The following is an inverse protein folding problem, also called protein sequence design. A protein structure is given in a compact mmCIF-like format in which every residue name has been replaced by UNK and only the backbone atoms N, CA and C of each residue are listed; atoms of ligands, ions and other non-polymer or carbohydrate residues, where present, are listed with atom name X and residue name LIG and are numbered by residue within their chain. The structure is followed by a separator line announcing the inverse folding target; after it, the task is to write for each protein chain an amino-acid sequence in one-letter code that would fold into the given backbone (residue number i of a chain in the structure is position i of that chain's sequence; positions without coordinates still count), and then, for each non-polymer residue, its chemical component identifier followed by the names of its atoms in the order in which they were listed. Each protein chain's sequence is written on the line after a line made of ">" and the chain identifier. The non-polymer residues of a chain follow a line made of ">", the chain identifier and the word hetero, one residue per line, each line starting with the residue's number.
data_IF_738100398895
#
_entry.id   IF_738100398895
#
_cell.length_a   1.000
_cell.length_b   1.000
_cell.length_c   1.000
_cell.angle_alpha   90.00
_cell.angle_beta   90.00
_cell.angle_gamma   90.00
#
_symmetry.space_group_name_H-M   'P 1'
#
loop_
_entity.id
_entity.type
_entity.pdbx_description
1 polymer ?
#
# COMPACT_ATOMS: atom_id res chain seq x y z
N UNK A 1 -1.19 -9.66 8.34
CA UNK A 1 -0.37 -9.43 10.03
C UNK A 1 -0.62 -8.21 10.49
N UNK A 2 -0.92 -8.19 12.31
CA UNK A 2 -0.91 -6.76 13.13
C UNK A 2 0.59 -6.75 13.14
N UNK A 3 0.67 -5.06 13.43
CA UNK A 3 2.04 -4.39 13.29
C UNK A 3 2.36 -4.79 15.15
N UNK A 4 3.42 -5.12 15.50
CA UNK A 4 3.92 -4.90 17.12
C UNK A 4 3.83 -3.67 17.55
N UNK A 5 3.15 -2.25 17.41
CA UNK A 5 2.97 -1.15 17.74
C UNK A 5 1.76 -0.81 17.48
N UNK A 6 1.00 -0.89 18.42
CA UNK A 6 -0.65 0.15 18.72
C UNK A 6 -0.28 1.51 18.03
N UNK A 7 -1.07 2.07 17.21
CA UNK A 7 -0.77 3.49 16.66
C UNK A 7 -2.10 4.31 17.13
N UNK A 8 -2.56 4.08 17.76
CA UNK A 8 -4.38 4.30 18.10
C UNK A 8 -4.79 5.76 17.30
N UNK A 9 -5.05 5.39 15.73
CA UNK A 9 -5.55 6.40 15.14
C UNK A 9 -7.13 6.38 15.45
N UNK A 10 -7.41 7.84 14.93
CA UNK A 10 -9.20 8.19 14.40
C UNK A 10 -9.29 7.08 13.11
N UNK A 11 -10.80 6.92 12.76
CA UNK A 11 -11.18 6.86 11.54
C UNK A 11 -11.10 8.16 10.41
N UNK A 12 -11.58 9.04 10.94
CA UNK A 12 -10.79 10.21 10.01
C UNK A 12 -9.70 10.81 10.05
N UNK A 13 -8.70 10.09 11.27
CA UNK A 13 -7.33 10.72 11.07
C UNK A 13 -6.94 9.84 9.64
N UNK A 14 -7.32 8.47 10.01
CA UNK A 14 -6.60 7.56 8.53
C UNK A 14 -7.22 8.01 7.49
N UNK A 15 -7.92 8.60 6.71
CA UNK A 15 -8.68 8.59 6.10
C UNK A 15 -7.49 10.24 5.35
N UNK A 16 -7.73 11.15 6.08
CA UNK A 16 -7.14 12.34 5.95
C UNK A 16 -5.65 12.30 5.57
N UNK A 17 -5.03 11.12 6.45
CA UNK A 17 -3.30 10.68 6.10
C UNK A 17 -3.18 10.27 4.49
N UNK A 18 -4.39 9.09 4.22
CA UNK A 18 -4.34 8.69 3.06
C UNK A 18 -4.25 9.66 2.31
N UNK A 19 -5.48 10.30 2.31
CA UNK A 19 -5.40 11.10 0.41
C UNK A 19 -4.13 12.41 0.79
N UNK A 20 -3.36 12.83 1.65
CA UNK A 20 -2.41 13.11 1.66
C UNK A 20 -1.02 12.33 1.02
N UNK A 21 -0.98 11.23 1.37
CA UNK A 21 -0.02 10.38 0.46
C UNK A 21 -0.68 10.05 -0.54
N UNK A 22 -1.82 10.29 -1.25
CA UNK A 22 -2.58 9.89 -2.68
C UNK A 22 -2.36 11.10 -3.33
N UNK A 23 -2.37 12.29 -2.61
CA UNK A 23 -2.04 13.14 -3.70
C UNK A 23 -0.41 13.62 -3.83
N UNK A 24 0.57 13.49 -2.58
CA UNK A 24 1.68 12.93 -3.37
C UNK A 24 2.29 11.90 -4.39
N UNK A 25 1.60 11.03 -4.58
CA UNK A 25 1.35 10.33 -5.83
C UNK A 25 1.08 11.28 -7.20
N UNK A 26 0.47 12.01 -7.11
CA UNK A 26 0.34 12.93 -8.04
C UNK A 26 1.52 14.10 -8.11
N UNK A 27 2.06 14.28 -7.23
CA UNK A 27 2.72 15.05 -7.26
C UNK A 27 4.18 14.68 -8.08
N UNK A 28 4.09 13.00 -7.91
CA UNK A 28 5.48 12.40 -8.08
C UNK A 28 5.70 12.50 -9.74
N UNK A 29 4.72 12.30 -9.94
CA UNK A 29 4.43 11.94 -11.89
C UNK A 29 4.46 13.22 -12.40
N UNK A 30 4.41 14.61 -11.41
CA UNK A 30 4.06 15.92 -12.30
C UNK A 30 6.09 16.32 -12.35
N UNK A 31 6.65 15.40 -11.84
CA UNK A 31 7.43 16.00 -12.34
C UNK A 31 8.86 15.03 -13.10
N UNK A 32 9.86 15.65 -14.00
CA UNK A 32 10.34 15.13 -15.06
C UNK A 32 11.60 14.47 -14.14
N UNK A 33 12.28 14.83 -13.28
CA UNK A 33 13.00 14.40 -12.78
C UNK A 33 13.23 13.56 -12.35
N UNK A 34 14.15 12.15 -12.38
CA UNK A 34 13.97 11.13 -11.71
C UNK A 34 14.52 10.71 -10.43
N UNK A 35 15.33 11.27 -10.18
CA UNK A 35 16.07 11.28 -9.14
C UNK A 35 14.81 11.78 -7.66
N UNK A 36 14.40 13.34 -8.39
CA UNK A 36 13.13 13.58 -7.24
C UNK A 36 12.22 12.45 -7.43
N UNK A 37 11.69 12.00 -8.36
CA UNK A 37 10.48 11.07 -8.69
C UNK A 37 10.97 9.99 -7.51
N UNK A 38 11.99 9.64 -7.09
CA UNK A 38 12.33 7.90 -6.97
C UNK A 38 12.71 8.50 -5.46
N UNK A 39 13.10 9.44 -4.99
CA UNK A 39 13.39 10.23 -3.00
C UNK A 39 12.09 10.64 -2.86
N UNK A 40 10.81 10.87 -3.86
CA UNK A 40 9.41 11.16 -2.84
C UNK A 40 8.75 9.82 -3.13
N UNK A 41 9.15 9.01 -4.09
CA UNK A 41 8.36 7.62 -3.92
C UNK A 41 8.84 7.10 -3.44
N UNK A 42 10.26 6.92 -2.57
CA UNK A 42 10.54 6.27 -1.15
C UNK A 42 10.06 6.32 -0.51
N UNK A 43 10.09 8.23 0.25
CA UNK A 43 9.45 8.85 0.99
C UNK A 43 7.60 8.40 1.69
N UNK A 44 7.37 8.43 0.23
CA UNK A 44 5.97 8.25 0.30
C UNK A 44 4.97 6.72 0.61
N UNK A 45 6.05 5.79 0.02
CA UNK A 45 5.72 4.56 0.49
C UNK A 45 6.39 4.39 1.70
N UNK A 46 7.32 4.87 2.25
CA UNK A 46 7.54 4.84 3.62
C UNK A 46 6.31 5.07 4.76
N UNK A 47 5.66 6.51 4.54
CA UNK A 47 4.98 6.88 4.94
C UNK A 47 2.97 5.98 5.23
N UNK A 48 3.07 5.73 3.47
CA UNK A 48 2.09 4.47 3.80
C UNK A 48 2.39 3.10 3.86
N UNK A 49 3.34 2.91 4.31
CA UNK A 49 4.07 1.45 5.02
C UNK A 49 3.30 1.39 6.59
N UNK A 50 3.54 2.64 6.99
CA UNK A 50 2.97 3.14 8.36
C UNK A 50 1.32 2.61 8.60
N UNK A 51 1.31 4.02 6.99
CA UNK A 51 -0.36 4.27 7.32
C UNK A 51 -1.67 2.95 7.33
N UNK A 52 -0.94 1.85 6.52
CA UNK A 52 -1.65 0.34 5.86
C UNK A 52 -1.65 -0.26 7.51
N UNK A 53 -0.55 -0.19 8.20
CA UNK A 53 -0.92 -0.80 9.60
C UNK A 53 -1.68 -0.10 10.25
N UNK A 54 -1.39 1.08 10.32
CA UNK A 54 -2.71 1.92 11.59
C UNK A 54 -4.11 1.86 10.97
N UNK A 55 -4.46 1.25 9.34
CA UNK A 55 -5.76 1.36 9.26
C UNK A 55 -5.80 0.28 9.55
N UNK A 56 -5.10 -0.99 9.29
CA UNK A 56 -5.48 -2.76 9.61
C UNK A 56 -5.86 -2.64 11.33
N UNK A 57 -5.29 -1.48 12.34
CA UNK A 57 -5.79 -1.80 13.55
C UNK A 57 -6.80 -1.44 13.70
N UNK A 58 -7.44 -0.25 12.92
CA UNK A 58 -9.09 0.12 13.01
C UNK A 58 -9.95 -1.11 12.41
N UNK A 59 -9.88 -1.72 11.49
CA UNK A 59 -10.25 -2.79 10.86
C UNK A 59 -10.52 -3.87 12.07
N UNK A 60 -9.31 -4.42 12.85
CA UNK A 60 -9.56 -5.46 13.93
C UNK A 60 -10.55 -4.68 14.86
N UNK A 61 -10.30 -3.56 15.42
CA UNK A 61 -10.87 -2.54 16.48
C UNK A 61 -12.80 -2.76 16.39
N UNK A 62 -13.59 -4.18 17.31
CA UNK A 62 -14.79 -3.90 17.23
C UNK A 62 -15.44 -2.70 17.41
N UNK A 63 -15.02 -1.97 17.54
CA UNK A 63 -15.39 -0.31 17.92
C UNK A 63 -15.99 0.08 16.98
N UNK A 64 -15.02 0.07 15.79
CA UNK A 64 -15.04 0.50 14.34
C UNK A 64 -16.02 -0.23 12.93
N UNK A 65 -16.71 -1.31 13.81
CA UNK A 65 -17.16 -2.52 13.02
C UNK A 65 -17.76 -1.94 11.95
N UNK A 66 -18.55 -0.64 12.19
CA UNK A 66 -19.78 0.14 10.67
C UNK A 66 -18.85 0.73 9.74
N UNK A 67 -17.30 0.93 10.36
CA UNK A 67 -16.90 1.61 9.60
C UNK A 67 -15.43 0.39 8.27
N UNK A 68 -15.94 -0.90 8.90
CA UNK A 68 -14.68 -1.77 8.43
C UNK A 68 -14.91 -1.92 6.66
N UNK A 69 -15.78 -2.10 5.89
CA UNK A 69 -15.81 -2.12 4.58
C UNK A 69 -15.04 -0.99 4.07
N UNK A 70 -14.87 0.54 4.43
CA UNK A 70 -14.51 1.23 4.21
C UNK A 70 -12.83 1.29 4.12
N UNK A 71 -12.68 1.39 5.30
CA UNK A 71 -10.94 0.41 6.28
C UNK A 71 -10.68 -0.42 5.20
N UNK A 72 -10.96 -1.32 4.83
CA UNK A 72 -10.70 -2.48 3.81
C UNK A 72 -10.79 -2.01 2.94
N UNK A 73 -11.27 -1.20 1.92
CA UNK A 73 -11.27 -0.57 0.49
C UNK A 73 -10.04 0.49 0.67
N UNK A 74 -10.03 0.95 2.24
CA UNK A 74 -8.94 2.13 2.13
C UNK A 74 -7.55 1.58 2.05
N UNK A 75 -7.30 0.26 2.97
CA UNK A 75 -5.70 -0.04 2.92
C UNK A 75 -5.57 -1.03 1.70
N UNK A 76 -6.83 -1.76 0.60
CA UNK A 76 -6.35 -2.22 -0.72
C UNK A 76 -5.96 -1.06 -1.48
N UNK A 77 -6.89 0.23 -1.39
CA UNK A 77 -5.88 0.96 -2.41
C UNK A 77 -4.41 1.38 -1.76
N UNK A 78 -4.38 1.56 -0.78
CA UNK A 78 -3.32 1.93 0.31
C UNK A 78 -1.83 1.05 -0.49
N UNK A 79 -2.09 -0.15 -0.17
CA UNK A 79 -1.20 -1.31 -0.69
C UNK A 79 -0.92 -1.32 -2.40
N UNK A 80 -2.29 -0.98 -2.58
CA UNK A 80 -2.21 -0.94 -4.65
C UNK A 80 -1.47 0.19 -4.83
N UNK A 81 -1.46 2.02 -4.48
CA UNK A 81 -0.12 2.49 -4.62
C UNK A 81 0.86 2.19 -4.37
N UNK A 82 1.26 1.46 -2.94
CA UNK A 82 2.68 1.11 -2.76
C UNK A 82 3.58 0.58 -3.85
N UNK A 83 2.42 -0.70 -4.36
CA UNK A 83 2.75 -1.66 -5.66
C UNK A 83 3.41 -0.90 -6.67
N UNK A 84 2.46 0.18 -7.43
CA UNK A 84 2.66 0.60 -7.98
C UNK A 84 4.03 1.81 -8.66
N UNK A 85 4.10 2.77 -7.02
CA UNK A 85 5.49 3.35 -7.08
C UNK A 85 6.42 3.03 -6.71
N UNK A 86 6.59 1.50 -5.70
CA UNK A 86 7.89 0.14 -6.04
C UNK A 86 8.46 -0.27 -7.11
N UNK A 87 7.16 -0.76 -7.89
CA UNK A 87 7.38 -1.02 -9.67
C UNK A 87 7.96 -0.18 -10.14
N UNK A 88 7.12 1.44 -10.64
CA UNK A 88 7.35 2.01 -11.46
C UNK A 88 8.64 3.11 -11.21
N UNK A 89 8.95 3.53 -10.39
CA UNK A 89 10.47 3.46 -9.69
C UNK A 89 10.89 3.29 -9.17
N UNK A 90 11.04 2.09 -9.69
CA UNK A 90 12.07 0.82 -8.79
C UNK A 90 12.62 1.04 -7.88
N UNK A 91 11.59 1.42 -6.50
CA UNK A 91 11.86 1.61 -4.68
C UNK A 91 13.06 0.47 -4.79
N UNK A 92 14.09 0.89 -4.28
CA UNK A 92 15.16 -0.74 -3.56
C UNK A 92 13.98 -1.29 -2.01
N UNK A 93 13.37 -1.86 -1.87
CA UNK A 93 12.60 -2.59 -0.47
C UNK A 93 13.31 -2.66 0.31
N UNK A 94 14.89 -2.70 0.59
CA UNK A 94 15.89 -2.95 1.14
C UNK A 94 16.25 -1.45 1.78
N UNK A 95 15.69 -0.26 0.95
CA UNK A 95 15.65 0.95 1.70
C UNK A 95 14.84 1.07 2.49
N UNK A 96 13.84 0.86 2.47
CA UNK A 96 12.85 0.94 3.56
C UNK A 96 12.91 0.31 4.32
N UNK A 97 13.60 -1.32 4.56
CA UNK A 97 13.87 -1.93 5.59
C UNK A 97 14.67 -0.98 6.55
N UNK A 98 15.64 -0.38 5.64
CA UNK A 98 16.94 0.53 6.48
C UNK A 98 15.96 1.30 7.31
N UNK A 99 15.18 2.10 7.03
CA UNK A 99 14.22 3.19 7.50
C UNK A 99 14.00 2.61 8.65
N UNK A 100 12.95 1.35 9.11
CA UNK A 100 12.31 1.05 10.29
C UNK A 100 13.59 0.93 11.03
N UNK A 101 14.15 1.52 11.43
CA UNK A 101 15.29 1.35 12.64
C UNK A 101 14.73 1.15 14.21
N UNK A 102 13.43 1.46 14.04
CA UNK A 102 12.66 0.92 15.52
C UNK A 102 12.08 0.32 15.05
N UNK A 103 12.13 -0.74 14.35
CA UNK A 103 11.30 -2.03 14.16
C UNK A 103 9.93 -1.91 14.01
N UNK A 104 8.69 -1.19 14.07
CA UNK A 104 7.38 -1.05 14.17
C UNK A 104 6.68 -1.58 13.32
N UNK A 105 6.97 -1.68 11.91
CA UNK A 105 6.34 -2.21 10.73
C UNK A 105 6.55 -3.41 10.97
N UNK A 106 4.90 -3.76 10.62
CA UNK A 106 3.82 -5.31 10.36
C UNK A 106 4.85 -5.92 9.17
N UNK A 107 4.95 -7.01 9.01
CA UNK A 107 5.91 -7.91 7.58
C UNK A 107 6.97 -7.22 7.02
N UNK A 108 8.02 -7.25 8.00
CA UNK A 108 9.17 -6.65 7.65
C UNK A 108 9.69 -6.92 6.18
N UNK A 109 9.83 -7.65 5.38
CA UNK A 109 9.81 -8.77 4.52
C UNK A 109 9.38 -8.20 3.34
N UNK A 110 8.36 -7.30 3.35
CA UNK A 110 7.48 -6.38 2.41
C UNK A 110 6.21 -7.42 1.51
N UNK A 111 6.34 -8.51 2.22
CA UNK A 111 5.79 -9.42 0.86
C UNK A 111 4.65 -9.26 0.65
N UNK A 112 3.71 -8.29 1.04
CA UNK A 112 2.26 -7.76 -0.01
C UNK A 112 2.72 -6.86 -0.60
N UNK A 113 3.77 -6.34 -0.86
CA UNK A 113 4.73 -5.46 -2.30
C UNK A 113 5.09 -6.28 -3.32
N UNK A 114 5.41 -7.52 -3.03
CA UNK A 114 6.10 -8.29 -4.02
C UNK A 114 5.00 -8.54 -5.16
N UNK A 115 5.52 -8.28 -6.62
CA UNK A 115 4.72 -8.90 -7.22
C UNK A 115 4.35 -10.17 -7.47
N UNK A 116 3.06 -11.14 -6.88
CA UNK A 116 2.46 -12.35 -6.77
C UNK A 116 2.50 -12.25 -8.83
N UNK A 117 3.04 -13.22 -9.43
CA UNK A 117 2.62 -13.29 -10.71
C UNK A 117 1.14 -13.69 -10.53
N UNK A 118 0.56 -13.12 -10.74
CA UNK A 118 -1.23 -13.14 -10.85
C UNK A 118 -1.11 -14.42 -12.54
N UNK A 119 -1.58 -15.51 -11.51
CA UNK A 119 -2.22 -16.32 -12.59
C UNK A 119 -3.17 -15.83 -13.66
N UNK A 120 -2.95 -15.44 -15.01
CA UNK A 120 -3.86 -14.89 -15.71
C UNK A 120 -5.13 -16.42 -15.94
N UNK A 121 -5.79 -16.64 -15.39
CA UNK A 121 -6.73 -17.63 -16.15
C UNK A 121 -7.20 -18.09 -17.76
N UNK A 122 -6.40 -18.44 -18.40
CA UNK A 122 -6.68 -18.69 -19.78
C UNK A 122 -8.08 -18.92 -20.03
N UNK A 123 -8.76 -17.53 -20.31
CA UNK A 123 -10.13 -18.03 -20.80
C UNK A 123 -10.02 -18.81 -22.12
N UNK A 124 -10.23 -20.28 -22.33
CA UNK A 124 -10.32 -21.50 -23.19
C UNK A 124 -11.74 -21.05 -23.85
N UNK A 125 -11.68 -19.98 -24.91
CA UNK A 125 -13.17 -20.10 -25.89
C UNK A 125 -12.93 -21.10 -26.98
N UNK A 126 -13.86 -21.87 -25.89
CA UNK A 126 -14.67 -22.85 -26.75
C UNK A 126 -15.42 -22.97 -27.46
N UNK A 127 -14.85 -22.77 -29.10
CA UNK A 127 -15.27 -22.64 -30.26
C UNK A 127 -16.57 -24.09 -30.56
N UNK A 128 -17.62 -23.43 -30.54
CA UNK A 128 -18.71 -25.11 -30.47
C UNK A 128 -18.80 -24.88 -31.91
N UNK A 129 -17.76 -25.56 -32.66
CA UNK A 129 -18.37 -26.31 -34.46
C UNK A 129 -19.28 -26.71 -34.11
N UNK A 130 -20.64 -26.20 -35.01
CA UNK A 130 -21.73 -26.79 -36.11
C UNK A 130 -21.31 -26.76 -36.67
N UNK A 131 -21.41 -28.45 -37.22
CA UNK A 131 -21.30 -28.87 -38.38
C UNK A 131 -23.21 -29.29 -38.27
#
# INVERSE_FOLDING_TARGET
>A
MASPKQYHPTVKGVFEWANSELEHVGRIVSVEDPDLQYSYALSTVNGMAYLKDAIYELVNDPKYSMHKEDLLRLHGVVIRAMKHLVKDFKINLNTIKAFNTRKVLSNRNFTYLKNTKRKTRSTRKTRRNRN
#
